data_IF_607528513395
#
_entry.id   IF_607528513395
#
_cell.length_a   1.000
_cell.length_b   1.000
_cell.length_c   1.000
_cell.angle_alpha   90.00
_cell.angle_beta   90.00
_cell.angle_gamma   90.00
#
_symmetry.space_group_name_H-M   'P 1'
#
loop_
_entity.id
_entity.type
_entity.pdbx_description
1 polymer ?
#
# COMPACT_ATOMS: atom_id res chain seq x y z
N UNK A 1 -22.15 2.16 -15.94
CA UNK A 1 -20.99 1.49 -14.91
C UNK A 1 -21.71 -0.44 -14.75
N UNK A 2 -20.74 -1.07 -15.67
CA UNK A 2 -21.42 -2.58 -15.36
C UNK A 2 -20.51 -3.17 -14.47
N UNK A 3 -20.88 -3.64 -13.54
CA UNK A 3 -19.94 -4.32 -12.36
C UNK A 3 -19.88 -5.31 -13.02
N UNK A 4 -18.45 -5.74 -13.71
CA UNK A 4 -17.93 -6.95 -14.38
C UNK A 4 -17.66 -7.83 -12.98
N UNK A 5 -18.76 -8.11 -12.00
CA UNK A 5 -18.35 -9.45 -10.91
C UNK A 5 -18.35 -10.50 -11.92
N UNK A 6 -16.95 -11.15 -11.94
CA UNK A 6 -16.31 -12.31 -12.27
C UNK A 6 -17.80 -13.35 -12.31
N UNK A 7 -18.44 -14.18 -13.22
CA UNK A 7 -19.28 -15.41 -12.28
C UNK A 7 -18.59 -16.25 -11.31
N UNK A 8 -17.19 -16.21 -11.47
CA UNK A 8 -16.40 -17.11 -10.43
C UNK A 8 -16.38 -16.03 -8.62
N UNK A 9 -16.57 -14.64 -8.42
CA UNK A 9 -16.27 -13.98 -7.73
C UNK A 9 -17.26 -14.83 -6.47
N UNK A 10 -16.88 -15.80 -5.07
CA UNK A 10 -18.06 -16.14 -4.04
C UNK A 10 -19.12 -14.82 -3.84
N UNK A 11 -20.18 -15.83 -3.60
CA UNK A 11 -21.69 -14.65 -3.56
C UNK A 11 -21.56 -14.13 -2.16
N UNK A 12 -20.33 -14.44 -1.17
CA UNK A 12 -20.21 -13.36 0.01
C UNK A 12 -18.80 -12.67 0.18
N UNK A 13 -19.10 -11.43 0.99
CA UNK A 13 -17.90 -11.00 1.26
C UNK A 13 -16.43 -11.54 1.96
N UNK A 14 -15.61 -11.29 1.31
CA UNK A 14 -14.03 -12.20 1.44
C UNK A 14 -14.21 -11.63 3.04
N UNK A 15 -13.91 -10.37 3.00
CA UNK A 15 -13.66 -10.31 4.57
C UNK A 15 -14.44 -10.99 5.58
N UNK A 16 -16.23 -10.65 5.98
CA UNK A 16 -16.56 -11.45 6.44
C UNK A 16 -16.41 -12.88 6.38
N UNK A 17 -16.25 -13.93 5.17
CA UNK A 17 -15.59 -15.09 5.51
C UNK A 17 -14.17 -15.25 5.73
N UNK A 18 -13.56 -14.31 6.06
CA UNK A 18 -12.28 -14.48 6.99
C UNK A 18 -12.36 -14.32 8.51
N UNK A 19 -13.21 -13.20 8.55
CA UNK A 19 -13.50 -13.02 10.00
C UNK A 19 -14.29 -14.34 10.63
N UNK A 20 -15.42 -14.64 10.15
CA UNK A 20 -16.08 -16.16 10.22
C UNK A 20 -15.07 -17.12 10.59
N UNK A 21 -13.95 -17.61 9.64
CA UNK A 21 -13.26 -18.48 9.91
C UNK A 21 -12.11 -18.46 10.67
N UNK A 22 -11.75 -16.91 11.06
CA UNK A 22 -11.07 -16.77 11.99
C UNK A 22 -11.84 -17.41 13.63
N UNK A 23 -12.57 -16.57 13.83
CA UNK A 23 -13.59 -16.63 14.91
C UNK A 23 -13.71 -18.58 15.32
N UNK A 24 -14.20 -19.32 14.20
CA UNK A 24 -14.31 -20.86 14.31
C UNK A 24 -13.34 -21.57 14.58
N UNK A 25 -11.95 -20.75 13.66
CA UNK A 25 -10.58 -21.57 14.09
C UNK A 25 -10.01 -20.82 15.70
N UNK A 26 -10.44 -19.93 16.10
CA UNK A 26 -10.10 -19.71 17.09
C UNK A 26 -10.92 -20.52 18.23
N UNK A 27 -12.17 -20.49 18.65
CA UNK A 27 -12.69 -21.43 19.04
C UNK A 27 -12.64 -22.94 19.46
N UNK A 28 -12.06 -23.42 17.81
CA UNK A 28 -11.99 -24.54 17.73
C UNK A 28 -10.45 -24.93 18.47
N UNK A 29 -9.65 -24.09 18.47
CA UNK A 29 -7.88 -23.84 18.94
C UNK A 29 -8.84 -24.08 20.56
N UNK A 30 -9.41 -22.66 21.39
CA UNK A 30 -9.87 -23.17 22.44
C UNK A 30 -10.70 -24.17 23.13
N UNK A 31 -11.29 -25.03 22.56
CA UNK A 31 -12.24 -26.28 22.81
C UNK A 31 -11.17 -27.39 23.44
N UNK A 32 -9.98 -27.51 22.12
CA UNK A 32 -9.20 -28.47 22.25
C UNK A 32 -8.52 -28.48 23.32
N UNK A 33 -7.22 -27.00 23.43
CA UNK A 33 -6.99 -26.61 24.75
C UNK A 33 -7.53 -26.73 25.97
N UNK A 34 -9.31 -26.33 26.43
CA UNK A 34 -10.03 -26.70 27.44
C UNK A 34 -9.64 -28.35 27.46
N UNK A 35 -9.89 -29.16 26.28
CA UNK A 35 -10.33 -30.40 26.90
C UNK A 35 -8.84 -31.15 27.11
N UNK A 36 -7.85 -30.82 26.58
CA UNK A 36 -6.38 -31.03 27.03
C UNK A 36 -6.12 -30.82 28.57
N UNK A 37 -6.47 -29.87 28.80
CA UNK A 37 -6.17 -29.30 30.30
C UNK A 37 -6.98 -29.43 31.04
N UNK A 38 -8.26 -30.16 31.01
CA UNK A 38 -8.91 -31.03 32.02
C UNK A 38 -8.83 -32.89 31.99
N UNK A 39 -8.43 -33.19 30.57
CA UNK A 39 -8.11 -34.33 30.60
C UNK A 39 -6.83 -34.68 31.38
N UNK A 40 -6.20 -33.93 31.07
CA UNK A 40 -4.82 -34.03 32.07
C UNK A 40 -4.88 -34.08 33.59
N UNK A 41 -5.99 -35.11 33.69
CA UNK A 41 -6.63 -35.25 34.95
C UNK A 41 -6.00 -35.63 36.07
N UNK A 42 -4.32 -36.38 35.92
CA UNK A 42 -4.21 -36.62 37.35
C UNK A 42 -2.70 -36.33 37.91
N UNK A 43 -2.31 -35.75 37.43
CA UNK A 43 -0.68 -34.58 37.92
C UNK A 43 -0.90 -33.62 37.59
N UNK A 44 -0.89 -32.38 38.43
CA UNK A 44 -0.76 -30.89 38.41
C UNK A 44 0.29 -30.48 37.43
N UNK A 45 1.08 -30.80 37.72
CA UNK A 45 2.36 -30.83 36.93
C UNK A 45 2.61 -30.86 35.01
N UNK A 46 1.78 -31.53 34.83
CA UNK A 46 1.19 -31.76 33.54
C UNK A 46 0.32 -30.49 33.11
N UNK A 47 -0.74 -30.15 34.35
CA UNK A 47 -1.49 -29.11 33.72
C UNK A 47 -0.44 -27.41 33.58
N UNK A 48 0.90 -27.42 34.77
CA UNK A 48 1.66 -26.43 34.84
C UNK A 48 2.30 -26.56 33.41
N UNK A 49 3.11 -27.90 32.92
CA UNK A 49 3.48 -27.90 31.53
C UNK A 49 2.78 -27.65 30.30
N UNK A 50 1.63 -27.92 30.28
CA UNK A 50 0.58 -27.56 29.38
C UNK A 50 0.29 -25.73 29.10
N UNK A 51 0.23 -25.16 30.34
CA UNK A 51 -0.21 -23.88 30.83
C UNK A 51 1.43 -23.14 30.29
N UNK A 52 2.26 -23.39 30.57
CA UNK A 52 3.39 -22.80 30.31
C UNK A 52 4.33 -22.88 28.97
N UNK A 53 3.80 -23.97 28.60
CA UNK A 53 4.06 -24.54 26.92
C UNK A 53 3.47 -23.45 25.83
N UNK A 54 1.78 -23.18 26.22
CA UNK A 54 1.33 -22.13 25.66
C UNK A 54 1.68 -20.73 25.68
N UNK A 55 1.94 -20.46 27.21
CA UNK A 55 2.35 -19.23 27.40
C UNK A 55 3.61 -19.02 26.36
N UNK A 56 4.82 -20.00 26.40
CA UNK A 56 6.26 -19.84 25.85
C UNK A 56 5.91 -19.66 23.99
N UNK A 57 4.78 -20.49 23.89
CA UNK A 57 4.77 -20.46 22.14
C UNK A 57 3.70 -19.00 21.89
N UNK A 58 2.67 -18.56 22.67
CA UNK A 58 2.31 -17.28 22.54
C UNK A 58 3.44 -16.27 22.73
N UNK A 59 4.12 -16.22 23.52
CA UNK A 59 5.37 -15.76 23.74
C UNK A 59 6.43 -15.17 22.72
N UNK A 60 6.96 -16.53 21.91
CA UNK A 60 8.03 -17.29 20.75
C UNK A 60 6.87 -16.58 19.84
N UNK A 61 5.33 -16.47 19.43
CA UNK A 61 5.12 -16.10 18.08
C UNK A 61 4.74 -14.84 18.37
N UNK A 62 4.84 -13.41 19.69
CA UNK A 62 4.49 -12.11 20.08
C UNK A 62 5.93 -11.60 19.35
N UNK A 63 6.79 -12.41 20.13
CA UNK A 63 8.35 -12.10 19.64
C UNK A 63 9.06 -12.26 18.67
N UNK A 64 8.81 -13.19 17.42
CA UNK A 64 9.61 -13.44 16.90
C UNK A 64 8.69 -12.53 15.26
N UNK A 65 7.18 -12.52 15.77
CA UNK A 65 5.90 -12.11 14.57
C UNK A 65 5.55 -10.37 14.56
N UNK A 66 5.51 -9.98 13.61
CA UNK A 66 4.41 -9.02 14.00
C UNK A 66 3.85 -8.40 12.90
N UNK A 67 2.56 -7.61 13.32
CA UNK A 67 1.37 -7.82 12.30
C UNK A 67 1.97 -6.21 11.50
N UNK A 68 1.82 -6.60 10.24
CA UNK A 68 2.56 -5.62 9.42
C UNK A 68 0.97 -4.47 8.83
N UNK A 69 0.31 -5.44 7.96
CA UNK A 69 -0.91 -4.88 7.99
C UNK A 69 -2.14 -6.07 8.38
N UNK A 70 -3.62 -5.23 8.18
CA UNK A 70 -4.53 -6.14 7.56
C UNK A 70 -5.08 -6.17 6.11
N UNK A 71 -5.08 -7.46 5.32
CA UNK A 71 -5.58 -6.93 4.19
C UNK A 71 -7.25 -6.19 4.27
N UNK A 72 -7.70 -5.73 2.93
CA UNK A 72 -8.80 -5.70 2.97
C UNK A 72 -9.80 -6.37 2.85
N UNK A 73 -9.47 -7.67 2.44
CA UNK A 73 -10.06 -8.54 2.94
C UNK A 73 -9.99 -9.35 4.23
N UNK A 74 -9.78 -8.22 5.15
CA UNK A 74 -9.28 -8.91 6.79
C UNK A 74 -8.62 -9.93 7.22
N UNK A 75 -7.70 -10.27 6.42
CA UNK A 75 -6.42 -11.32 6.80
C UNK A 75 -5.04 -10.60 6.99
N UNK A 76 -4.56 -11.25 8.53
CA UNK A 76 -3.70 -10.22 8.92
C UNK A 76 -2.28 -10.73 8.17
N UNK A 77 -1.21 -10.25 7.73
CA UNK A 77 0.23 -10.23 7.03
C UNK A 77 0.74 -9.63 8.07
N UNK A 78 1.55 -11.21 8.28
CA UNK A 78 2.65 -11.05 9.31
C UNK A 78 4.26 -11.57 8.40
N UNK A 79 5.18 -10.24 9.80
CA UNK A 79 6.60 -10.41 9.02
C UNK A 79 7.94 -10.96 10.00
N UNK A 80 8.34 -11.34 10.03
CA UNK A 80 9.29 -11.13 11.09
C UNK A 80 9.75 -10.23 11.83
N UNK A 81 9.54 -9.81 13.18
CA UNK A 81 9.39 -8.86 14.03
C UNK A 81 10.90 -7.85 13.14
N UNK A 82 12.07 -8.73 13.25
CA UNK A 82 13.76 -8.28 12.98
C UNK A 82 13.97 -8.24 11.70
N UNK A 83 12.78 -8.80 10.71
CA UNK A 83 12.90 -8.33 9.33
C UNK A 83 13.37 -6.97 8.88
N UNK A 84 13.87 -6.84 7.48
CA UNK A 84 14.11 -5.60 6.88
C UNK A 84 12.70 -5.23 6.69
N UNK A 85 12.18 -3.50 6.72
CA UNK A 85 11.16 -3.15 6.42
C UNK A 85 11.68 -2.47 5.33
N UNK A 86 10.83 -2.86 4.01
CA UNK A 86 10.94 -2.50 2.84
C UNK A 86 10.86 -0.93 2.03
N UNK A 87 9.57 -0.25 3.20
CA UNK A 87 9.84 0.98 2.63
C UNK A 87 10.84 1.71 3.67
N UNK A 88 11.77 1.26 4.61
CA UNK A 88 12.91 1.69 5.20
C UNK A 88 14.05 1.69 4.36
N UNK A 89 14.00 1.37 3.45
CA UNK A 89 15.13 0.65 2.71
C UNK A 89 15.39 1.63 1.61
N UNK A 90 14.18 2.57 1.27
CA UNK A 90 14.52 3.62 0.34
C UNK A 90 15.30 4.85 0.69
N UNK A 91 16.21 4.77 -0.22
CA UNK A 91 16.65 6.06 -0.06
C UNK A 91 15.72 7.66 -0.65
N UNK A 92 16.67 8.52 -0.79
CA UNK A 92 15.82 10.03 -1.17
C UNK A 92 15.63 9.55 -2.70
N UNK A 93 14.20 9.64 -3.16
CA UNK A 93 13.61 10.51 -4.39
C UNK A 93 15.14 11.64 -5.02
N UNK A 94 15.87 11.35 -5.61
CA UNK A 94 16.93 12.13 -6.41
C UNK A 94 16.53 12.42 -7.68
N UNK A 95 16.54 13.36 -8.89
CA UNK A 95 16.88 12.92 -10.17
C UNK A 95 18.06 12.53 -10.52
N UNK A 96 18.15 11.83 -11.32
CA UNK A 96 18.98 10.92 -12.04
C UNK A 96 19.86 11.74 -13.06
N UNK A 97 20.89 11.44 -13.18
CA UNK A 97 21.79 12.67 -13.80
C UNK A 97 21.55 12.50 -15.60
N UNK A 98 20.28 11.98 -15.94
CA UNK A 98 20.01 12.42 -17.48
C UNK A 98 18.41 12.51 -17.72
N UNK A 99 17.58 13.07 -16.82
CA UNK A 99 16.44 13.04 -16.82
C UNK A 99 16.28 14.71 -17.03
N UNK A 100 15.17 14.44 -17.87
CA UNK A 100 14.94 16.13 -18.43
C UNK A 100 14.26 16.88 -16.86
N UNK A 101 13.87 18.14 -17.12
CA UNK A 101 12.77 18.71 -16.25
C UNK A 101 11.19 18.20 -16.16
N UNK A 102 10.46 18.17 -15.20
CA UNK A 102 9.09 17.82 -15.59
C UNK A 102 8.22 18.71 -16.30
N UNK A 103 8.08 18.52 -17.07
CA UNK A 103 6.82 19.19 -17.77
C UNK A 103 5.16 18.88 -17.21
N UNK A 104 4.66 19.69 -16.09
CA UNK A 104 3.32 19.43 -15.72
C UNK A 104 2.34 20.75 -15.81
N UNK A 105 2.92 21.61 -16.60
CA UNK A 105 2.39 22.77 -16.95
C UNK A 105 1.32 22.09 -18.49
N UNK A 106 1.71 21.49 -19.43
CA UNK A 106 1.43 21.18 -20.81
C UNK A 106 0.07 19.95 -20.40
N UNK A 107 -1.13 20.05 -20.34
CA UNK A 107 -1.79 18.90 -20.16
C UNK A 107 -1.86 18.30 -21.88
N UNK A 108 -2.07 16.83 -21.96
CA UNK A 108 -2.81 16.50 -22.49
C UNK A 108 -4.30 15.60 -22.36
N UNK A 109 -4.88 15.21 -23.86
CA UNK A 109 -6.25 14.73 -24.06
C UNK A 109 -6.04 13.82 -22.69
N UNK A 110 -4.84 12.86 -22.69
CA UNK A 110 -5.28 11.45 -22.02
C UNK A 110 -4.47 11.68 -20.82
N UNK A 111 -4.39 12.74 -19.97
CA UNK A 111 -3.69 13.24 -19.21
C UNK A 111 -4.78 12.56 -17.84
N UNK A 112 -4.16 12.12 -16.73
CA UNK A 112 -5.03 12.17 -15.06
C UNK A 112 -4.34 13.19 -14.11
N UNK A 113 -4.86 14.55 -14.33
CA UNK A 113 -4.11 15.22 -13.30
C UNK A 113 -4.49 15.61 -11.83
N UNK A 114 -5.38 13.93 -11.62
CA UNK A 114 -5.72 13.62 -10.29
C UNK A 114 -6.71 12.55 -9.88
N UNK A 115 -6.74 12.27 -9.22
CA UNK A 115 -7.64 11.30 -8.88
C UNK A 115 -9.05 10.71 -9.90
N UNK A 116 -9.52 9.89 -10.19
CA UNK A 116 -10.04 9.50 -11.34
C UNK A 116 -9.84 10.54 -12.43
N UNK A 117 -9.44 10.98 -12.79
CA UNK A 117 -8.81 11.85 -14.37
C UNK A 117 -9.47 13.22 -13.90
N UNK A 118 -9.76 14.02 -14.99
CA UNK A 118 -9.97 14.92 -15.40
C UNK A 118 -11.91 15.19 -14.87
N UNK A 119 -12.20 14.23 -15.91
CA UNK A 119 -13.61 13.72 -15.06
C UNK A 119 -13.91 13.17 -14.11
N UNK A 120 -13.41 12.74 -12.85
CA UNK A 120 -13.62 12.06 -12.24
C UNK A 120 -14.35 10.93 -12.44
N UNK A 121 -14.36 10.16 -13.21
CA UNK A 121 -14.87 8.64 -14.08
C UNK A 121 -13.87 8.00 -13.96
N UNK A 122 -12.59 7.89 -13.60
CA UNK A 122 -11.86 6.99 -13.58
C UNK A 122 -11.67 5.77 -15.33
N UNK A 123 -11.75 7.07 -15.87
CA UNK A 123 -12.35 6.39 -17.47
C UNK A 123 -11.02 7.16 -18.35
N UNK A 124 -10.76 6.44 -19.47
CA UNK A 124 -10.13 6.94 -20.74
C UNK A 124 -10.82 6.87 -22.38
N UNK A 125 -11.11 7.14 -22.95
CA UNK A 125 -11.28 6.98 -24.12
C UNK A 125 -10.49 6.40 -25.05
N UNK A 126 -10.08 5.57 -26.16
CA UNK A 126 -9.48 4.96 -26.97
C UNK A 126 -8.49 4.13 -27.11
N UNK A 127 -8.09 3.58 -26.36
CA UNK A 127 -6.88 2.05 -26.52
C UNK A 127 -7.31 0.87 -26.64
N UNK A 128 -7.30 0.72 -27.70
CA UNK A 128 -7.57 -0.60 -27.97
C UNK A 128 -6.61 -1.62 -27.08
N UNK A 129 -7.05 -1.83 -25.84
CA UNK A 129 -6.24 -3.22 -25.05
C UNK A 129 -6.39 -4.40 -25.44
N UNK A 130 -5.64 -5.39 -25.72
CA UNK A 130 -5.60 -7.21 -26.44
C UNK A 130 -6.48 -7.58 -24.96
N UNK A 131 -7.52 -8.59 -25.39
CA UNK A 131 -8.16 -9.07 -24.19
C UNK A 131 -7.77 -10.19 -23.64
N UNK A 132 -7.25 -11.42 -24.67
CA UNK A 132 -6.70 -12.45 -24.35
C UNK A 132 -5.03 -12.51 -23.94
N UNK A 133 -5.06 -11.86 -22.09
CA UNK A 133 -4.17 -11.93 -21.65
C UNK A 133 -3.58 -13.58 -21.15
N UNK A 134 -4.00 -14.87 -22.14
CA UNK A 134 -3.30 -15.64 -21.67
C UNK A 134 -2.46 -16.00 -23.04
N UNK A 135 -3.35 -15.61 -24.34
CA UNK A 135 -2.40 -15.52 -25.74
C UNK A 135 -1.14 -14.53 -25.73
N UNK A 136 -1.64 -13.57 -25.27
CA UNK A 136 -0.97 -12.23 -25.62
C UNK A 136 -0.92 -11.47 -23.94
N UNK A 137 0.36 -12.21 -23.22
CA UNK A 137 0.38 -11.47 -21.93
C UNK A 137 1.17 -9.96 -22.09
N UNK A 138 0.75 -9.31 -21.50
CA UNK A 138 1.24 -7.81 -21.26
C UNK A 138 2.57 -7.97 -20.77
N UNK A 139 3.62 -6.74 -21.90
CA UNK A 139 4.78 -6.69 -22.03
C UNK A 139 5.21 -5.54 -20.18
N UNK A 140 5.85 -6.13 -19.49
CA UNK A 140 6.60 -5.27 -18.37
C UNK A 140 7.81 -4.19 -19.32
N UNK A 141 7.41 -3.10 -18.92
CA UNK A 141 7.89 -2.18 -19.71
C UNK A 141 9.48 -2.01 -18.85
N UNK A 142 9.24 -1.90 -17.60
CA UNK A 142 9.92 -1.43 -16.40
C UNK A 142 9.63 -1.36 -14.89
N UNK A 143 10.08 -1.00 -14.01
CA UNK A 143 9.81 -1.60 -12.59
C UNK A 143 10.07 -0.31 -11.75
N UNK A 144 10.12 0.03 -10.91
CA UNK A 144 10.62 1.12 -10.04
C UNK A 144 10.37 0.40 -8.90
N UNK A 145 11.30 0.57 -7.69
CA UNK A 145 10.72 0.51 -6.06
C UNK A 145 10.51 1.95 -5.58
N UNK A 146 9.41 1.97 -5.06
CA UNK A 146 8.68 3.08 -4.54
C UNK A 146 8.54 3.15 -3.17
N UNK A 147 7.98 3.98 -2.12
CA UNK A 147 7.60 4.55 -0.88
C UNK A 147 6.57 3.36 -0.59
N UNK A 148 6.06 2.88 0.72
CA UNK A 148 5.07 2.11 0.90
C UNK A 148 3.79 3.76 1.10
N UNK A 149 2.56 3.46 0.57
CA UNK A 149 1.74 4.58 0.43
C UNK A 149 -0.15 3.78 -0.60
N UNK A 150 -0.60 4.19 -0.39
CA UNK A 150 -2.08 3.95 -1.18
C UNK A 150 -2.62 5.08 -2.00
N UNK A 151 -1.65 6.26 -2.25
CA UNK A 151 -2.05 6.98 -3.21
C UNK A 151 -2.18 6.75 -4.69
N UNK A 152 -2.85 7.18 -5.38
CA UNK A 152 -2.98 6.56 -6.77
C UNK A 152 -1.54 7.90 -7.68
N UNK A 153 -1.57 7.63 -8.89
CA UNK A 153 -0.76 8.73 -9.59
C UNK A 153 -1.65 9.80 -10.33
N UNK A 154 -1.06 10.81 -9.80
CA UNK A 154 -1.39 11.63 -10.92
C UNK A 154 -0.74 12.18 -12.08
N UNK A 155 -1.09 12.02 -13.07
CA UNK A 155 -0.09 12.00 -14.69
C UNK A 155 -0.91 13.09 -15.54
N UNK A 156 0.33 13.76 -15.75
CA UNK A 156 0.12 14.87 -17.26
C UNK A 156 1.87 14.91 -17.67
N UNK A 157 1.50 14.80 -19.11
CA UNK A 157 2.36 14.71 -20.20
C UNK A 157 3.68 14.34 -20.06
N UNK A 158 3.99 13.19 -19.71
CA UNK A 158 4.83 11.49 -19.70
C UNK A 158 5.36 11.82 -17.78
N UNK A 159 4.45 12.21 -17.12
CA UNK A 159 5.02 12.80 -15.98
C UNK A 159 3.81 12.17 -14.83
N UNK A 160 4.37 11.32 -13.72
CA UNK A 160 3.72 10.69 -12.86
C UNK A 160 4.23 11.30 -11.37
N UNK A 161 3.18 12.18 -10.80
CA UNK A 161 3.18 11.80 -9.58
C UNK A 161 2.54 11.43 -8.02
N UNK A 162 3.43 11.13 -7.40
CA UNK A 162 2.22 9.81 -5.89
C UNK A 162 2.80 10.52 -4.84
N UNK A 163 2.14 10.59 -3.99
CA UNK A 163 2.46 10.46 -2.31
C UNK A 163 3.01 9.05 -2.05
N UNK A 164 4.61 8.93 -1.24
CA UNK A 164 4.83 7.40 -0.84
C UNK A 164 5.64 7.82 0.79
N UNK A 165 5.59 7.06 1.69
CA UNK A 165 6.21 6.64 3.03
C UNK A 165 7.28 6.14 2.54
N UNK A 166 8.81 7.05 2.87
CA UNK A 166 10.02 6.10 2.48
C UNK A 166 10.58 6.38 4.20
N UNK A 167 10.97 5.39 4.77
CA UNK A 167 11.48 5.62 6.44
C UNK A 167 10.41 6.26 7.14
N UNK A 168 11.10 7.47 7.87
CA UNK A 168 10.34 8.11 8.88
C UNK A 168 9.82 9.67 7.58
N UNK A 169 9.91 9.21 6.51
CA UNK A 169 9.13 10.54 5.81
C UNK A 169 8.37 10.41 5.22
N UNK A 170 7.55 11.66 4.81
CA UNK A 170 6.50 11.56 4.03
C UNK A 170 6.71 12.11 2.64
N UNK A 171 6.82 11.67 1.28
CA UNK A 171 7.15 12.16 0.09
C UNK A 171 6.10 12.61 -0.62
N UNK A 172 6.09 13.53 -1.55
CA UNK A 172 5.67 13.73 -2.84
C UNK A 172 6.87 13.42 -3.43
N UNK A 173 6.70 12.21 -4.68
CA UNK A 173 7.56 12.24 -5.88
C UNK A 173 6.98 12.16 -7.21
N UNK A 174 7.97 12.38 -8.06
CA UNK A 174 7.75 12.71 -9.49
C UNK A 174 8.74 11.91 -10.16
N UNK A 175 7.98 10.67 -11.48
CA UNK A 175 8.34 10.03 -12.02
C UNK A 175 8.28 9.83 -14.14
N UNK A 176 9.55 9.94 -14.36
CA UNK A 176 8.95 9.81 -16.00
C UNK A 176 7.99 8.74 -16.08
N UNK A 177 7.32 8.43 -16.78
CA UNK A 177 6.37 7.00 -17.13
C UNK A 177 7.24 6.43 -18.26
N UNK A 178 7.40 6.92 -19.01
CA UNK A 178 8.34 6.24 -20.04
C UNK A 178 8.88 5.00 -19.56
N UNK A 179 10.15 5.75 -18.59
CA UNK A 179 10.93 5.02 -17.96
C UNK A 179 11.00 4.35 -17.21
N UNK A 180 10.07 5.17 -15.50
CA UNK A 180 10.17 4.94 -14.32
C UNK A 180 11.14 5.37 -13.50
N UNK A 181 12.06 6.68 -14.22
CA UNK A 181 13.42 6.94 -13.10
C UNK A 181 12.58 8.28 -12.58
N UNK A 182 13.29 8.34 -11.52
CA UNK A 182 13.02 9.51 -10.08
C UNK A 182 13.51 10.64 -10.76
N UNK A 183 12.26 11.86 -10.87
CA UNK A 183 12.76 13.25 -11.94
C UNK A 183 12.64 14.04 -10.41
N UNK A 184 12.54 14.07 -9.51
CA UNK A 184 12.19 15.20 -8.45
C UNK A 184 11.64 14.29 -7.01
N UNK A 185 11.69 14.60 -5.97
CA UNK A 185 11.30 14.78 -4.57
C UNK A 185 11.25 15.58 -3.45
N UNK A 186 10.24 15.52 -2.73
CA UNK A 186 9.60 16.89 -1.36
C UNK A 186 9.36 15.46 -0.56
N UNK A 187 10.07 15.75 0.63
CA UNK A 187 10.17 15.43 1.72
C UNK A 187 9.45 15.90 2.84
N UNK A 188 8.75 15.46 4.16
CA UNK A 188 8.56 16.25 5.38
C UNK A 188 8.95 14.66 6.27
N UNK A 189 9.14 15.37 7.32
CA UNK A 189 9.49 14.70 8.29
C UNK A 189 7.78 14.40 8.77
N UNK A 190 6.94 13.34 8.47
CA UNK A 190 5.93 12.45 9.02
C UNK A 190 5.92 10.94 8.60
N UNK A 191 4.98 10.80 9.13
CA UNK A 191 5.06 9.05 9.48
C UNK A 191 3.32 8.87 9.54
N UNK A 192 2.87 8.01 8.59
CA UNK A 192 1.42 7.26 9.02
C UNK A 192 1.92 6.28 8.46
N UNK A 193 0.98 5.18 10.34
CA UNK A 193 1.16 3.44 9.68
C UNK A 193 -0.03 3.27 10.50
N UNK A 194 -1.11 2.51 9.72
CA UNK A 194 -2.25 2.21 10.28
C UNK A 194 -2.43 0.50 10.32
N UNK A 195 -3.29 0.10 11.24
CA UNK A 195 -3.03 -1.68 11.53
C UNK A 195 -3.97 -2.62 9.93
N UNK A 196 -5.24 -1.34 9.94
CA UNK A 196 -6.24 -1.37 9.36
C UNK A 196 -6.16 -0.94 7.62
N UNK A 197 -5.24 -0.24 7.44
CA UNK A 197 -4.39 0.42 6.29
C UNK A 197 -3.73 0.20 6.08
N UNK A 198 -2.45 -0.52 6.29
CA UNK A 198 -1.12 -0.38 6.33
C UNK A 198 -0.12 1.47 6.25
N UNK A 199 1.15 1.43 5.84
CA UNK A 199 1.79 2.55 5.72
C UNK A 199 1.51 3.69 4.40
N UNK A 200 1.74 4.36 4.91
CA UNK A 200 1.66 5.64 4.05
C UNK A 200 0.61 6.38 4.14
N UNK A 201 1.19 7.51 2.75
CA UNK A 201 -0.34 8.13 2.73
C UNK A 201 -1.56 7.64 1.71
N UNK A 202 -2.42 8.48 1.80
CA UNK A 202 -3.94 8.14 1.31
C UNK A 202 -4.31 8.62 -0.16
N UNK A 203 -4.29 10.48 0.35
CA UNK A 203 -4.11 11.12 -0.97
C UNK A 203 -3.66 10.95 -2.23
N UNK A 204 -4.66 11.16 -3.11
CA UNK A 204 -3.89 11.36 -4.57
C UNK A 204 -3.95 12.85 -5.06
N UNK A 205 -2.51 12.96 -5.25
CA UNK A 205 -1.98 14.45 -5.61
C UNK A 205 -2.85 14.91 -6.35
N UNK A 206 -3.28 16.31 -6.83
CA UNK A 206 -3.76 16.98 -8.11
C UNK A 206 -2.46 17.83 -8.40
N UNK A 207 -2.49 17.96 -10.03
CA UNK A 207 -1.65 19.04 -10.80
C UNK A 207 -2.65 19.64 -11.18
N UNK A 208 -2.54 21.15 -11.16
CA UNK A 208 -3.06 22.11 -12.25
C UNK A 208 -2.10 23.14 -12.20
N UNK A 209 -2.03 23.61 -13.55
CA UNK A 209 -1.38 24.72 -14.13
C UNK A 209 0.39 24.74 -13.67
N UNK A 210 0.69 23.26 -13.70
CA UNK A 210 2.07 23.26 -13.12
C UNK A 210 2.39 23.37 -11.92
N UNK A 211 1.90 23.40 -11.35
CA UNK A 211 1.65 23.33 -9.62
C UNK A 211 1.39 21.86 -9.06
N UNK A 212 1.68 21.27 -7.95
CA UNK A 212 0.97 20.09 -7.32
C UNK A 212 0.76 20.13 -6.22
N UNK A 213 -0.41 20.28 -5.92
CA UNK A 213 -0.77 20.19 -4.73
C UNK A 213 -1.75 18.58 -4.10
N UNK A 214 -0.72 18.34 -2.93
CA UNK A 214 -0.50 17.41 -1.95
C UNK A 214 -1.20 17.29 -0.65
N UNK A 215 -1.97 16.50 -0.17
CA UNK A 215 -2.70 16.65 1.43
C UNK A 215 -1.70 15.21 1.92
N UNK A 216 -1.00 15.51 2.61
CA UNK A 216 -0.17 14.29 3.66
C UNK A 216 -0.94 13.73 4.16
N UNK A 217 -0.92 12.19 5.00
CA UNK A 217 -1.98 11.62 6.06
C UNK A 217 -1.80 11.62 7.42
N UNK A 218 -0.95 13.14 7.90
CA UNK A 218 -0.26 13.79 9.02
C UNK A 218 -1.82 15.23 8.64
N UNK A 219 -2.22 15.40 7.35
CA UNK A 219 -3.08 16.70 7.09
C UNK A 219 -2.41 17.97 6.75
N UNK A 220 -0.92 17.70 6.67
CA UNK A 220 -0.27 18.98 5.92
C UNK A 220 -0.69 19.38 4.41
N UNK A 221 -1.47 19.89 4.35
CA UNK A 221 -1.30 20.39 2.39
C UNK A 221 -0.30 21.16 2.13
N UNK A 222 0.65 20.82 0.98
CA UNK A 222 1.72 21.25 0.44
C UNK A 222 1.30 21.99 -1.12
N UNK A 223 1.53 22.89 -1.50
CA UNK A 223 1.81 23.56 -3.27
C UNK A 223 3.60 23.36 -3.71
N UNK A 224 3.62 22.40 -4.45
CA UNK A 224 4.92 22.49 -4.65
C UNK A 224 4.85 22.61 -6.06
N UNK A 225 6.20 23.52 -7.01
CA UNK A 225 6.03 23.53 -8.35
C UNK A 225 6.47 22.22 -8.99
N UNK A 226 5.44 22.06 -10.18
CA UNK A 226 5.68 20.77 -11.24
C UNK A 226 7.04 20.66 -11.38
N UNK A 227 7.76 21.46 -12.03
CA UNK A 227 9.03 21.13 -12.88
C UNK A 227 10.19 20.53 -11.55
N UNK A 228 9.92 21.09 -10.58
CA UNK A 228 11.39 20.78 -9.45
C UNK A 228 11.00 20.33 -8.36
N UNK A 229 9.70 19.82 -7.84
CA UNK A 229 9.36 20.11 -6.35
C UNK A 229 9.63 20.56 -5.42
N UNK A 230 10.33 22.39 -5.98
CA UNK A 230 10.12 23.02 -5.04
C UNK A 230 9.04 23.24 -3.80
N UNK A 231 9.31 23.40 -2.74
CA UNK A 231 7.88 24.34 -2.08
C UNK A 231 7.82 25.67 -2.03
N UNK A 232 6.63 25.88 -2.47
CA UNK A 232 5.75 26.73 -2.90
C UNK A 232 4.96 27.63 -1.71
N UNK A 233 4.49 26.81 -0.84
CA UNK A 233 3.89 27.20 0.53
C UNK A 233 3.08 25.55 0.74
N UNK A 234 2.98 25.83 2.13
CA UNK A 234 2.31 24.76 3.31
C UNK A 234 1.81 24.97 4.25
#
# INVERSE_FOLDING_TARGET
MRLIMRLEDPPWDNAVGNIVSLIFAFVAVAAVWLWAFFQCCSKRSSRRWLVAGTLLVVALAVGLFRVVEVSGDMWPRLALRFGAMPDRQLGKVAPQAAVAQADLATATPHDFPGFLGPSRSNWIAGPALGRDWMAQPPKLLWKQPIGAGWSAFAAVNGYAVTLEQRGDDEWVACYEIETGKPVWGHAIAARHEDALGGIGPRSTPTIHAGRVYALGATGVLRCLEGATGKLLWS
#
